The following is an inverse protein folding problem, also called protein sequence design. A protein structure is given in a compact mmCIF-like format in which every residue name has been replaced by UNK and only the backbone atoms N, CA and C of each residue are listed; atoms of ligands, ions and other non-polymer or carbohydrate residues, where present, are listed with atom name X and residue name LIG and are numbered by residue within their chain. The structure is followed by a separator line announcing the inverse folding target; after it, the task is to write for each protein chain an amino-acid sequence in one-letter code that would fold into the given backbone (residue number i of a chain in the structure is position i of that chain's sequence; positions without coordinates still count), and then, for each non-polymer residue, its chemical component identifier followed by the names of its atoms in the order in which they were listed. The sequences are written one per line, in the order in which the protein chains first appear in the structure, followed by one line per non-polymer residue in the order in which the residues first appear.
data_IF_963171244483
#
_entry.id   IF_963171244483
#
_cell.length_a   1.000
_cell.length_b   1.000
_cell.length_c   1.000
_cell.angle_alpha   90.00
_cell.angle_beta   90.00
_cell.angle_gamma   90.00
#
_symmetry.space_group_name_H-M   'P 1'
#
loop_
_entity.id
_entity.type
_entity.pdbx_description
1 polymer ?
#
# COMPACT_ATOMS: atom_id res chain seq x y z
N UNK A 1 -31.67 -5.15 26.68
CA UNK A 1 -31.54 -3.90 25.91
C UNK A 1 -29.76 -3.70 26.13
N UNK A 2 -29.00 -4.23 27.10
CA UNK A 2 -27.49 -3.78 27.44
C UNK A 2 -26.78 -4.59 26.28
N UNK A 3 -27.04 -5.87 26.28
CA UNK A 3 -26.17 -7.11 25.43
C UNK A 3 -26.36 -6.26 23.99
N UNK A 4 -27.13 -6.02 23.62
CA UNK A 4 -26.99 -4.88 22.09
C UNK A 4 -26.43 -4.25 21.93
N UNK A 5 -25.92 -2.70 23.39
CA UNK A 5 -24.98 -1.65 23.25
C UNK A 5 -23.70 -2.41 23.12
N UNK A 6 -23.21 -3.16 23.80
CA UNK A 6 -22.04 -3.65 23.82
C UNK A 6 -21.67 -4.18 22.23
N UNK A 7 -22.79 -5.47 22.11
CA UNK A 7 -21.98 -5.83 20.98
C UNK A 7 -22.03 -4.24 19.45
N UNK A 8 -22.91 -3.70 19.63
CA UNK A 8 -22.39 -2.91 18.80
C UNK A 8 -21.65 -1.75 19.01
N UNK A 9 -21.08 -1.42 20.12
CA UNK A 9 -19.52 -0.90 20.46
C UNK A 9 -18.29 -1.45 20.05
N UNK A 10 -17.99 -2.74 20.13
CA UNK A 10 -17.78 -3.85 19.77
C UNK A 10 -17.25 -3.83 18.19
N UNK A 11 -18.24 -4.19 17.70
CA UNK A 11 -18.70 -4.27 16.19
C UNK A 11 -17.82 -2.88 15.89
N UNK A 12 -18.58 -1.54 16.07
CA UNK A 12 -17.35 -0.57 15.59
C UNK A 12 -16.08 -0.40 15.72
N UNK A 13 -15.57 -0.74 17.31
CA UNK A 13 -14.07 -1.34 17.52
C UNK A 13 -13.51 -2.00 16.05
N UNK A 14 -14.18 -2.95 15.89
CA UNK A 14 -13.31 -4.12 14.93
C UNK A 14 -13.81 -3.29 13.96
N UNK A 15 -14.32 -2.61 13.10
CA UNK A 15 -14.83 -2.10 11.81
C UNK A 15 -13.61 -1.14 11.92
N UNK A 16 -13.30 -0.38 12.90
CA UNK A 16 -12.37 0.62 13.09
C UNK A 16 -10.89 0.41 13.20
N UNK A 17 -10.40 -0.88 13.67
CA UNK A 17 -9.60 -1.81 13.60
C UNK A 17 -9.00 -2.71 12.45
N UNK A 18 -10.00 -2.85 12.10
CA UNK A 18 -10.15 -3.60 10.24
C UNK A 18 -9.18 -2.37 9.70
N UNK A 19 -7.74 -2.82 9.13
CA UNK A 19 -7.14 -1.90 8.54
C UNK A 19 -7.62 -1.86 7.19
N UNK A 20 -8.05 -0.18 6.55
CA UNK A 20 -8.54 -0.31 5.40
C UNK A 20 -7.84 -0.29 4.42
N UNK A 21 -6.10 -0.37 4.62
CA UNK A 21 -5.36 -1.14 3.99
C UNK A 21 -5.29 -2.12 3.23
N UNK A 22 -6.24 -2.95 3.50
CA UNK A 22 -6.24 -4.33 2.60
C UNK A 22 -6.35 -4.43 1.48
N UNK A 23 -5.70 -3.77 0.44
CA UNK A 23 -5.87 -4.30 -1.19
C UNK A 23 -5.83 -5.71 -1.36
N UNK A 24 -6.92 -5.80 -2.41
CA UNK A 24 -7.14 -6.94 -2.92
C UNK A 24 -5.79 -7.89 -3.64
N UNK A 25 -5.95 -9.15 -3.08
CA UNK A 25 -4.42 -9.58 -3.25
C UNK A 25 -4.19 -9.53 -4.76
N UNK A 26 -4.89 -9.71 -5.61
CA UNK A 26 -4.61 -9.42 -7.13
C UNK A 26 -3.97 -7.83 -6.94
N UNK A 27 -4.42 -7.04 -6.55
CA UNK A 27 -3.62 -5.47 -6.64
C UNK A 27 -2.32 -5.21 -5.93
N UNK A 28 -2.32 -5.70 -4.86
CA UNK A 28 -0.94 -5.56 -3.79
C UNK A 28 -0.01 -5.85 -4.65
N UNK A 29 0.28 -6.64 -5.29
CA UNK A 29 1.70 -6.90 -6.25
C UNK A 29 1.80 -5.69 -7.50
N UNK A 30 1.04 -5.46 -7.88
CA UNK A 30 0.78 -3.81 -8.85
C UNK A 30 0.89 -2.71 -8.25
N UNK A 31 0.44 -2.04 -7.35
CA UNK A 31 1.01 -1.16 -5.90
C UNK A 31 2.07 -1.31 -5.36
N UNK A 32 2.33 -2.19 -4.96
CA UNK A 32 4.04 -2.48 -4.38
C UNK A 32 4.95 -1.55 -5.98
N UNK A 33 4.55 -2.42 -7.07
CA UNK A 33 5.43 -2.25 -8.42
C UNK A 33 5.33 -0.20 -8.89
N UNK A 34 4.22 -0.26 -8.47
CA UNK A 34 4.11 1.44 -8.66
C UNK A 34 4.42 2.32 -7.66
N UNK A 35 4.57 1.41 -6.41
CA UNK A 35 5.20 2.50 -5.70
C UNK A 35 6.63 2.71 -6.02
N UNK A 36 7.13 1.05 -6.18
CA UNK A 36 8.81 1.14 -6.21
C UNK A 36 8.93 1.43 -7.78
N UNK A 37 8.41 2.13 -9.01
CA UNK A 37 8.52 2.65 -9.76
C UNK A 37 8.40 4.57 -9.75
N UNK A 38 7.35 4.99 -9.11
CA UNK A 38 6.87 6.18 -9.39
C UNK A 38 6.98 7.18 -7.69
N UNK A 39 7.20 6.34 -6.38
CA UNK A 39 6.41 7.17 -5.67
C UNK A 39 8.51 6.76 -4.91
N UNK A 40 9.00 7.81 -5.13
CA UNK A 40 10.28 8.15 -4.33
C UNK A 40 10.34 9.57 -3.62
N UNK A 41 10.34 9.65 -2.69
CA UNK A 41 10.09 11.20 -1.85
C UNK A 41 11.72 11.82 -1.94
N UNK A 42 13.05 11.15 -1.61
CA UNK A 42 14.08 12.09 -1.61
C UNK A 42 14.43 11.37 -3.35
N UNK A 43 13.62 11.78 -4.62
CA UNK A 43 14.44 11.62 -5.89
C UNK A 43 14.68 13.16 -6.07
N UNK A 44 15.68 13.14 -6.99
CA UNK A 44 16.45 14.06 -7.19
C UNK A 44 17.16 13.88 -9.01
N UNK A 45 16.98 14.38 -9.70
CA UNK A 45 17.68 14.44 -10.91
C UNK A 45 18.98 13.55 -11.17
N UNK A 46 20.05 14.40 -10.14
CA UNK A 46 21.02 13.54 -9.65
C UNK A 46 21.19 12.33 -9.95
N UNK A 47 20.39 11.55 -9.53
CA UNK A 47 20.30 10.38 -8.91
C UNK A 47 19.69 9.36 -9.97
N UNK A 48 18.92 9.67 -10.90
CA UNK A 48 18.13 9.04 -11.59
C UNK A 48 18.94 7.37 -12.32
N UNK A 49 19.98 7.72 -12.85
CA UNK A 49 20.89 6.17 -13.32
C UNK A 49 21.07 5.65 -12.32
N UNK A 50 21.13 5.79 -10.88
CA UNK A 50 22.11 5.18 -9.40
C UNK A 50 20.43 4.47 -9.26
N UNK A 51 19.05 5.48 -8.74
CA UNK A 51 17.88 4.79 -8.23
C UNK A 51 17.31 3.51 -9.22
N UNK A 52 17.12 4.35 -10.61
CA UNK A 52 16.74 3.53 -11.85
C UNK A 52 17.30 1.61 -11.91
N UNK A 53 18.63 1.70 -11.20
CA UNK A 53 19.39 1.08 -11.13
C UNK A 53 19.39 -0.17 -10.02
N UNK A 54 19.23 0.44 -8.51
CA UNK A 54 18.88 0.01 -7.39
C UNK A 54 17.42 -0.64 -6.79
N UNK A 55 16.73 0.07 -7.67
CA UNK A 55 15.49 -0.27 -7.60
C UNK A 55 14.82 -1.44 -8.21
N UNK A 56 15.96 -1.64 -9.42
CA UNK A 56 15.31 -2.66 -10.14
C UNK A 56 14.47 -2.51 -11.78
N UNK A 57 14.13 -1.07 -11.91
CA UNK A 57 13.14 -0.42 -12.94
C UNK A 57 13.77 -1.05 -14.23
N UNK A 58 13.38 -1.99 -15.13
CA UNK A 58 13.41 -2.63 -15.80
C UNK A 58 12.42 -1.86 -16.71
N UNK A 59 13.30 -1.83 -17.79
CA UNK A 59 12.10 -1.52 -19.21
C UNK A 59 11.07 -2.36 -19.59
N UNK A 60 10.12 -2.33 -19.41
CA UNK A 60 8.87 -3.03 -20.39
C UNK A 60 8.31 -4.51 -19.02
N UNK A 61 6.77 -4.18 -19.42
CA UNK A 61 6.31 -5.10 -18.59
C UNK A 61 6.09 -5.44 -17.58
N UNK A 62 6.36 -4.93 -16.20
CA UNK A 62 6.17 -4.86 -14.75
C UNK A 62 4.31 -5.05 -13.91
N UNK A 63 3.95 -4.57 -15.15
CA UNK A 63 2.03 -3.87 -14.61
C UNK A 63 1.13 -5.23 -14.01
#
# INVERSE_FOLDING_TARGET
MAVCRFGLVLLLVLCAALPAEAQPPAVKHRYQNFLNQHVYTSMTEARCTSEIRNRRITDGNTN
#
